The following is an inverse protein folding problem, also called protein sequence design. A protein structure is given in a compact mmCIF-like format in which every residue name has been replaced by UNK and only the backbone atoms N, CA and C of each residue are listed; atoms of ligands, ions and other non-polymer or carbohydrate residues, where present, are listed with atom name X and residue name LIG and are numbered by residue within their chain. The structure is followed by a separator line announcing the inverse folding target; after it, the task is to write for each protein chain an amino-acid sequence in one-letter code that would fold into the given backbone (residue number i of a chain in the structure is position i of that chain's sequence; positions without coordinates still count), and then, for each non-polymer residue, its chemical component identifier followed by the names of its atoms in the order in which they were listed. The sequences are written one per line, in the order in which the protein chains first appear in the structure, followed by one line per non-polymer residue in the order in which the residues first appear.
data_IF_049971909184
#
_entry.id   IF_049971909184
#
_cell.length_a   1.000
_cell.length_b   1.000
_cell.length_c   1.000
_cell.angle_alpha   90.00
_cell.angle_beta   90.00
_cell.angle_gamma   90.00
#
_symmetry.space_group_name_H-M   'P 1'
#
loop_
_entity.id
_entity.type
_entity.pdbx_description
1 polymer ?
#
# COMPACT_ATOMS: atom_id res chain seq x y z
N UNK A 1 -11.86 9.72 -8.62
CA UNK A 1 -12.47 8.21 -7.66
C UNK A 1 -11.34 7.10 -7.92
N UNK A 2 -11.47 6.19 -6.62
CA UNK A 2 -10.50 5.00 -6.69
C UNK A 2 -11.17 3.91 -6.28
N UNK A 3 -11.03 2.65 -6.64
CA UNK A 3 -11.84 1.90 -6.15
C UNK A 3 -10.64 0.69 -6.37
N UNK A 4 -10.14 -0.30 -5.34
CA UNK A 4 -9.63 -1.67 -4.85
C UNK A 4 -10.15 -3.12 -4.66
N UNK A 5 -9.71 -3.71 -5.01
CA UNK A 5 -9.90 -5.41 -4.88
C UNK A 5 -8.55 -6.10 -4.33
N UNK A 6 -8.80 -6.24 -2.66
CA UNK A 6 -7.48 -6.56 -2.59
C UNK A 6 -7.85 -7.96 -1.54
N UNK A 7 -6.91 -8.80 -1.49
CA UNK A 7 -6.69 -10.09 -1.12
C UNK A 7 -5.31 -10.15 0.15
N UNK A 8 -5.23 -10.59 1.67
CA UNK A 8 -4.48 -10.45 2.52
C UNK A 8 -4.38 -9.15 2.64
N UNK A 9 -3.47 -9.28 3.63
CA UNK A 9 -2.99 -7.87 4.46
C UNK A 9 -2.09 -7.85 4.18
N UNK A 10 -1.17 -6.21 4.29
CA UNK A 10 -0.10 -5.94 4.05
C UNK A 10 0.75 -6.48 4.87
N UNK A 11 1.81 -6.88 4.99
CA UNK A 11 2.51 -7.06 6.11
C UNK A 11 3.90 -5.51 6.43
N UNK A 12 3.69 -4.25 7.16
CA UNK A 12 4.10 -3.47 6.98
C UNK A 12 5.87 -3.96 8.02
N UNK A 13 5.71 -4.62 8.71
CA UNK A 13 6.76 -5.09 9.37
C UNK A 13 7.93 -6.12 8.56
N UNK A 14 7.13 -6.66 7.65
CA UNK A 14 8.16 -7.63 6.58
C UNK A 14 8.31 -6.93 5.43
N UNK A 15 7.65 -6.20 4.69
CA UNK A 15 7.38 -5.44 3.57
C UNK A 15 7.77 -3.86 3.63
N UNK A 16 7.76 -3.39 4.34
CA UNK A 16 8.15 -1.96 5.11
C UNK A 16 6.58 -1.43 4.67
N UNK A 17 6.60 0.05 5.67
CA UNK A 17 5.65 1.17 5.64
C UNK A 17 5.75 2.28 5.05
N UNK A 18 7.20 2.82 4.31
CA UNK A 18 7.46 4.01 4.75
C UNK A 18 8.40 4.08 2.83
N UNK A 19 7.47 3.65 2.10
CA UNK A 19 8.02 4.08 0.70
C UNK A 19 6.62 4.18 -0.49
N UNK A 20 6.52 4.62 -1.67
CA UNK A 20 5.26 4.61 -2.45
C UNK A 20 4.25 3.27 -2.56
N UNK A 21 5.05 2.42 -2.71
CA UNK A 21 3.92 1.75 -2.74
C UNK A 21 3.38 0.52 -1.54
N UNK A 22 4.08 0.84 -0.54
CA UNK A 22 3.33 0.30 0.87
C UNK A 22 2.40 1.70 1.85
N UNK A 23 3.03 3.41 1.04
CA UNK A 23 2.01 3.90 1.50
C UNK A 23 0.78 4.73 0.66
N UNK A 24 0.80 4.46 -0.82
CA UNK A 24 -0.08 4.68 -1.40
C UNK A 24 -1.03 3.12 -2.26
N UNK A 25 0.26 2.47 -2.32
CA UNK A 25 -1.06 0.86 -2.95
C UNK A 25 -1.15 0.03 -2.39
N UNK A 26 -0.73 -0.14 -1.06
CA UNK A 26 -1.25 -1.18 -0.12
C UNK A 26 -3.01 -0.53 0.22
N UNK A 27 -3.18 -1.57 0.01
CA UNK A 27 -5.18 -1.16 0.46
C UNK A 27 -5.51 -2.53 1.47
N UNK A 28 -6.56 -2.11 1.77
CA UNK A 28 -7.11 -2.97 2.64
C UNK A 28 -7.89 -4.36 2.32
N UNK A 29 -7.89 -5.31 2.88
CA UNK A 29 -8.80 -6.68 2.65
C UNK A 29 -9.82 -5.95 1.99
N UNK A 30 -10.78 -6.89 1.08
CA UNK A 30 -11.79 -6.47 0.36
C UNK A 30 -11.71 -5.70 -0.75
N UNK A 31 -13.25 -4.79 -1.03
CA UNK A 31 -13.41 -3.77 -1.74
C UNK A 31 -13.56 -2.56 -0.79
N UNK A 32 -12.33 -1.63 -1.33
CA UNK A 32 -12.47 -0.16 -1.22
C UNK A 32 -12.95 0.98 -2.03
N UNK A 33 -13.90 2.12 -1.96
CA UNK A 33 -14.31 2.57 -3.25
C UNK A 33 -14.24 3.97 -2.03
N UNK A 34 -13.75 4.90 -3.19
CA UNK A 34 -14.40 6.30 -2.65
C UNK A 34 -14.07 7.50 -3.93
N UNK A 35 -15.08 8.16 -3.51
CA UNK A 35 -15.83 9.20 -5.10
C UNK A 35 -15.51 10.61 -4.74
N UNK A 36 -14.96 11.42 -5.17
CA UNK A 36 -15.86 12.81 -5.85
C UNK A 36 -16.30 12.93 -6.31
N UNK A 37 -17.78 13.80 -6.37
CA UNK A 37 -18.34 14.25 -7.11
C UNK A 37 -18.32 15.56 -7.50
N UNK A 38 -18.20 15.90 -8.68
CA UNK A 38 -18.56 17.22 -9.03
C UNK A 38 -20.14 17.35 -9.60
N UNK A 39 -20.92 17.23 -8.84
CA UNK A 39 -22.40 17.83 -9.36
C UNK A 39 -22.72 18.33 -7.72
N UNK A 40 -24.19 19.12 -7.72
CA UNK A 40 -24.86 19.75 -6.36
C UNK A 40 -24.81 18.56 -5.44
N UNK A 41 -24.67 19.27 -4.45
CA UNK A 41 -25.31 18.26 -3.32
C UNK A 41 -26.43 17.25 -3.06
N UNK A 42 -27.10 17.30 -3.84
CA UNK A 42 -28.78 16.62 -3.64
C UNK A 42 -28.37 15.58 -5.05
N UNK A 43 -28.00 15.74 -5.88
CA UNK A 43 -27.57 14.72 -7.06
C UNK A 43 -25.98 13.85 -6.68
N UNK A 44 -25.30 13.93 -5.50
CA UNK A 44 -24.69 13.47 -4.83
C UNK A 44 -25.14 11.80 -5.11
N UNK A 45 -25.72 11.47 -3.82
CA UNK A 45 -26.25 10.04 -3.59
C UNK A 45 -27.08 9.40 -4.88
N UNK A 46 -27.74 10.00 -5.85
CA UNK A 46 -27.91 9.13 -7.21
C UNK A 46 -27.02 9.29 -8.14
N UNK A 47 -25.79 10.12 -7.84
CA UNK A 47 -24.32 9.66 -8.74
C UNK A 47 -23.92 8.00 -8.28
N UNK A 48 -23.75 8.15 -6.87
CA UNK A 48 -23.37 7.13 -6.07
C UNK A 48 -23.51 6.09 -6.33
N UNK A 49 -24.97 5.38 -6.24
CA UNK A 49 -25.95 4.47 -6.90
C UNK A 49 -26.09 4.07 -8.47
N UNK A 50 -25.47 5.06 -8.89
CA UNK A 50 -25.09 5.05 -10.46
C UNK A 50 -23.84 4.45 -10.30
N UNK A 51 -22.81 4.91 -10.01
CA UNK A 51 -21.26 4.78 -9.85
C UNK A 51 -21.28 3.36 -9.02
N UNK A 52 -22.05 2.73 -8.32
CA UNK A 52 -21.76 1.83 -7.55
C UNK A 52 -22.34 0.21 -8.21
N UNK A 53 -23.54 0.47 -9.18
CA UNK A 53 -23.97 -0.44 -10.16
C UNK A 53 -23.63 -0.50 -11.52
N UNK A 54 -22.80 0.41 -11.92
CA UNK A 54 -21.94 0.44 -12.88
C UNK A 54 -20.73 -0.14 -12.34
N UNK A 55 -20.13 -0.25 -11.68
CA UNK A 55 -18.82 -1.30 -11.32
C UNK A 55 -19.05 -2.13 -10.52
N UNK A 56 -20.40 -2.80 -10.18
CA UNK A 56 -20.78 -4.03 -9.96
C UNK A 56 -21.10 -5.06 -11.31
N UNK A 57 -21.54 -4.36 -11.97
CA UNK A 57 -22.00 -4.91 -13.20
C UNK A 57 -20.34 -4.93 -14.55
N UNK A 58 -19.42 -4.02 -14.16
CA UNK A 58 -18.30 -3.96 -14.43
C UNK A 58 -17.59 -5.01 -14.59
N UNK A 59 -16.72 -5.30 -12.76
CA UNK A 59 -16.87 -6.25 -12.40
C UNK A 59 -17.07 -7.27 -11.57
N UNK A 60 -18.05 -7.56 -11.66
CA UNK A 60 -18.22 -8.79 -11.42
C UNK A 60 -18.62 -8.63 -9.62
N UNK A 61 -18.67 -7.90 -9.10
CA UNK A 61 -18.57 -8.00 -7.56
C UNK A 61 -19.82 -7.02 -7.69
N UNK A 62 -19.79 -7.16 -6.10
CA UNK A 62 -21.38 -6.80 -5.02
C UNK A 62 -21.20 -5.65 -4.59
N UNK A 63 -20.71 -4.50 -5.60
CA UNK A 63 -20.26 -3.20 -5.27
C UNK A 63 -21.78 -1.97 -4.87
N UNK A 64 -22.45 -2.80 -5.50
CA UNK A 64 -23.75 -2.46 -5.31
C UNK A 64 -24.49 -2.59 -4.00
N UNK A 65 -23.98 -3.15 -3.16
CA UNK A 65 -24.39 -3.09 -1.75
C UNK A 65 -23.93 -2.02 -1.21
N UNK A 66 -22.79 -1.10 -1.56
CA UNK A 66 -22.96 0.45 -1.34
C UNK A 66 -23.62 1.42 -1.97
N UNK A 67 -24.62 1.03 -2.42
CA UNK A 67 -25.58 1.94 -2.29
C UNK A 67 -26.24 2.74 -0.71
N UNK A 68 -26.44 1.50 -0.22
CA UNK A 68 -27.09 1.94 1.11
C UNK A 68 -26.45 2.89 1.92
N UNK A 69 -26.92 3.75 2.26
CA UNK A 69 -26.90 4.82 3.16
C UNK A 69 -26.03 4.19 4.80
N UNK A 70 -26.49 2.96 5.03
CA UNK A 70 -26.00 2.21 5.68
C UNK A 70 -25.01 1.44 5.84
N UNK A 71 -23.98 2.11 4.65
CA UNK A 71 -22.80 1.15 4.07
C UNK A 71 -22.40 2.25 3.71
N UNK A 72 -22.15 3.18 3.07
CA UNK A 72 -20.92 4.65 3.23
C UNK A 72 -21.29 5.56 4.07
N UNK A 73 -19.98 6.06 3.88
CA UNK A 73 -19.63 7.66 4.88
C UNK A 73 -19.72 8.27 4.11
N UNK A 74 -19.33 10.03 4.76
CA UNK A 74 -19.22 11.26 3.91
C UNK A 74 -18.06 11.72 4.85
N UNK A 75 -16.93 10.91 4.99
CA UNK A 75 -15.87 11.72 5.76
C UNK A 75 -15.83 13.31 5.27
N UNK A 76 -15.60 14.15 6.42
CA UNK A 76 -15.77 15.76 6.73
C UNK A 76 -14.09 16.07 5.98
N UNK A 77 -13.16 15.15 6.41
CA UNK A 77 -11.55 16.29 6.30
C UNK A 77 -10.41 15.15 5.89
N UNK A 78 -10.77 13.67 5.69
CA UNK A 78 -9.85 12.76 5.61
C UNK A 78 -9.38 12.30 4.58
N UNK A 79 -10.02 13.08 3.38
CA UNK A 79 -10.20 13.11 2.11
C UNK A 79 -10.06 13.98 1.32
N UNK A 80 -9.39 14.18 0.73
CA UNK A 80 -9.21 15.56 0.00
C UNK A 80 -9.85 15.25 -1.54
N UNK A 81 -10.46 16.83 -2.13
CA UNK A 81 -10.96 17.94 -1.38
C UNK A 81 -12.20 17.58 -0.48
N UNK A 82 -12.13 18.69 0.97
CA UNK A 82 -12.98 18.17 2.09
C UNK A 82 -14.43 19.07 1.86
N UNK A 83 -14.93 18.75 1.27
CA UNK A 83 -16.29 19.52 0.61
C UNK A 83 -17.37 18.62 0.47
N UNK A 84 -17.78 17.62 1.47
CA UNK A 84 -19.11 16.64 1.62
C UNK A 84 -19.34 16.12 0.24
N UNK A 85 -18.78 16.46 -1.03
CA UNK A 85 -18.83 15.62 -1.98
C UNK A 85 -17.88 14.22 -1.89
N UNK A 86 -17.61 13.91 -1.25
CA UNK A 86 -17.04 12.79 -0.95
C UNK A 86 -17.69 11.81 -0.57
N UNK A 87 -17.93 10.45 -1.23
CA UNK A 87 -18.26 9.25 -0.36
C UNK A 87 -17.14 8.32 -0.36
N UNK A 88 -17.35 7.44 0.51
CA UNK A 88 -16.48 6.66 1.14
C UNK A 88 -17.09 5.37 1.64
N UNK A 89 -16.43 4.21 0.51
CA UNK A 89 -17.82 2.45 1.10
C UNK A 89 -16.45 1.67 1.04
N UNK A 90 -16.62 0.76 1.87
CA UNK A 90 -16.42 -0.28 2.17
C UNK A 90 -17.05 -1.83 1.95
N UNK A 91 -15.94 -2.66 1.23
CA UNK A 91 -16.83 -4.07 1.69
C UNK A 91 -15.62 -5.22 1.81
N UNK A 92 -15.42 -5.52 3.38
CA UNK A 92 -14.45 -5.68 3.97
C UNK A 92 -14.63 -7.43 3.44
N UNK A 93 -15.43 -8.02 3.23
CA UNK A 93 -15.97 -9.64 3.17
C UNK A 93 -15.89 -9.62 1.54
N UNK A 94 -16.04 -8.97 0.68
CA UNK A 94 -15.79 -8.78 -0.69
C UNK A 94 -14.69 -9.75 -1.10
N UNK A 95 -15.21 -11.02 -1.83
CA UNK A 95 -13.82 -11.89 -1.90
C UNK A 95 -13.42 -11.52 -3.39
N UNK A 96 -12.22 -11.04 -2.96
CA UNK A 96 -11.34 -11.36 -4.94
C UNK A 96 -11.54 -12.49 -5.49
N UNK A 97 -12.14 -12.10 -6.38
CA UNK A 97 -11.78 -13.41 -7.94
C UNK A 97 -11.40 -13.13 -9.54
N UNK A 98 -10.94 -14.23 -9.80
CA UNK A 98 -10.26 -13.95 -11.00
C UNK A 98 -10.84 -13.55 -12.32
N UNK A 99 -12.14 -13.25 -12.08
CA UNK A 99 -13.20 -12.84 -12.84
C UNK A 99 -13.19 -11.19 -12.60
N UNK A 100 -12.94 -10.73 -11.64
CA UNK A 100 -12.46 -9.36 -11.45
C UNK A 100 -11.43 -9.18 -12.19
N UNK A 101 -10.29 -9.96 -12.05
CA UNK A 101 -9.10 -9.30 -12.96
C UNK A 101 -9.55 -9.38 -14.69
N UNK A 102 -10.35 -9.92 -15.04
CA UNK A 102 -10.58 -10.06 -16.67
C UNK A 102 -11.04 -8.63 -17.06
N UNK A 103 -12.12 -7.84 -16.70
CA UNK A 103 -12.50 -6.77 -16.76
C UNK A 103 -11.40 -5.55 -16.47
N UNK A 104 -10.33 -5.33 -15.37
CA UNK A 104 -8.96 -5.01 -15.02
C UNK A 104 -8.21 -5.53 -16.28
N UNK A 105 -8.17 -6.04 -16.64
CA UNK A 105 -7.18 -6.77 -17.94
C UNK A 105 -7.20 -5.74 -18.87
N UNK A 106 -9.03 -6.05 -19.46
CA UNK A 106 -9.90 -5.23 -21.05
C UNK A 106 -9.41 -3.98 -20.73
N UNK A 107 -9.20 -3.67 -19.88
CA UNK A 107 -8.71 -1.38 -19.77
C UNK A 107 -7.34 -1.48 -20.11
N UNK A 108 -6.56 -2.08 -20.53
CA UNK A 108 -4.80 -2.00 -20.83
C UNK A 108 -5.50 -2.47 -22.06
N UNK A 109 -4.31 -1.56 -23.10
CA UNK A 109 -4.40 -1.41 -24.83
C UNK A 109 -4.12 -2.57 -25.51
N UNK A 110 -3.14 -3.71 -24.57
CA UNK A 110 -3.42 -5.07 -25.30
C UNK A 110 -3.29 -5.93 -24.81
N UNK A 111 -4.29 -5.74 -23.51
CA UNK A 111 -5.03 -6.66 -22.05
C UNK A 111 -3.72 -7.67 -22.10
N UNK A 112 -3.79 -9.14 -21.75
CA UNK A 112 -3.59 -10.10 -21.52
C UNK A 112 -2.28 -10.92 -22.69
N UNK A 113 -2.13 -9.70 -23.72
CA UNK A 113 -1.57 -10.81 -24.95
C UNK A 113 -0.12 -10.21 -25.31
N UNK A 114 0.57 -9.17 -25.07
CA UNK A 114 1.58 -8.49 -25.31
C UNK A 114 2.32 -8.03 -24.14
N UNK A 115 3.67 -7.49 -24.42
CA UNK A 115 4.40 -6.13 -23.52
C UNK A 115 4.19 -6.96 -21.79
N UNK A 116 4.90 -6.24 -21.20
CA UNK A 116 4.82 -6.67 -19.59
C UNK A 116 3.52 -7.26 -19.00
N UNK A 117 2.24 -6.94 -19.75
CA UNK A 117 0.90 -7.35 -19.43
C UNK A 117 0.93 -9.51 -19.34
N UNK A 118 1.65 -9.53 -20.42
CA UNK A 118 1.78 -11.16 -20.42
C UNK A 118 2.29 -11.69 -18.90
N UNK A 119 3.05 -10.99 -18.29
CA UNK A 119 3.54 -11.29 -16.91
C UNK A 119 2.02 -11.40 -16.10
N UNK A 120 1.00 -10.68 -16.26
CA UNK A 120 -0.82 -10.67 -15.81
C UNK A 120 -1.06 -11.91 -14.87
N UNK A 121 -0.66 -13.11 -15.46
CA UNK A 121 -1.11 -14.52 -15.37
C UNK A 121 -1.96 -14.78 -14.26
N UNK A 122 -2.91 -15.28 -13.76
CA UNK A 122 -3.89 -15.67 -13.08
C UNK A 122 -3.24 -16.34 -11.41
N UNK A 123 -3.29 -17.57 -11.96
CA UNK A 123 -2.63 -18.60 -11.02
C UNK A 123 -1.67 -18.06 -10.41
N UNK A 124 -0.29 -17.41 -11.02
CA UNK A 124 0.70 -16.73 -10.40
C UNK A 124 0.62 -15.75 -9.58
N UNK A 125 -0.41 -14.78 -9.70
CA UNK A 125 -1.10 -13.46 -8.79
C UNK A 125 -1.51 -14.40 -7.84
N UNK A 126 -3.06 -15.04 -7.97
CA UNK A 126 -3.19 -15.40 -6.26
C UNK A 126 -2.85 -16.33 -5.90
N UNK A 127 -1.67 -17.08 -5.96
CA UNK A 127 -0.84 -17.50 -5.31
C UNK A 127 0.09 -16.76 -4.25
N UNK A 128 -0.30 -15.40 -4.47
CA UNK A 128 0.83 -14.32 -3.60
C UNK A 128 0.40 -13.97 -1.97
N UNK A 129 1.14 -14.03 -1.02
CA UNK A 129 0.56 -13.36 0.19
C UNK A 129 -0.08 -11.95 0.15
N UNK A 130 -0.04 -11.46 -0.84
CA UNK A 130 -1.00 -10.34 -0.93
C UNK A 130 -1.22 -10.03 -2.18
N UNK A 131 -2.12 -9.50 -2.71
CA UNK A 131 -2.82 -8.86 -3.85
C UNK A 131 -3.95 -8.23 -4.14
N UNK A 132 -3.28 -6.60 -4.71
CA UNK A 132 -4.34 -5.41 -4.93
C UNK A 132 -4.28 -5.39 -6.45
N UNK A 133 -5.78 -4.70 -6.50
CA UNK A 133 -5.74 -4.32 -8.02
C UNK A 133 -6.36 -3.46 -8.26
N UNK A 134 -6.23 -2.02 -8.11
CA UNK A 134 -6.83 -0.59 -8.35
C UNK A 134 -6.38 -0.19 -9.45
N UNK A 135 -7.91 0.85 -9.17
CA UNK A 135 -8.57 1.78 -10.64
C UNK A 135 -8.96 3.04 -10.16
N UNK A 136 -7.54 4.31 -10.55
CA UNK A 136 -7.69 5.32 -10.19
C UNK A 136 -8.09 6.15 -11.57
N UNK A 137 -9.33 6.97 -11.73
CA UNK A 137 -9.59 7.78 -12.46
C UNK A 137 -9.78 9.33 -12.01
N UNK A 138 -8.74 10.33 -12.58
CA UNK A 138 -8.40 11.78 -12.40
C UNK A 138 -9.58 12.36 -13.46
N UNK A 139 -10.33 13.72 -13.40
CA UNK A 139 -10.57 13.98 -14.31
C UNK A 139 -9.67 15.50 -14.45
N UNK A 140 -9.00 15.87 -15.58
CA UNK A 140 -8.31 16.82 -15.57
C UNK A 140 -9.60 18.13 -15.69
N UNK A 141 -9.50 19.05 -14.94
CA UNK A 141 -9.92 20.32 -15.32
C UNK A 141 -9.56 21.10 -16.71
N UNK A 142 -10.43 22.13 -17.01
CA UNK A 142 -9.59 22.62 -18.18
C UNK A 142 -8.94 23.86 -17.51
N UNK A 143 -7.22 23.77 -18.21
CA UNK A 143 -6.54 24.74 -17.88
C UNK A 143 -6.97 25.91 -18.58
N UNK A 144 -7.01 27.42 -18.22
CA UNK A 144 -7.06 28.56 -19.02
C UNK A 144 -6.46 28.52 -20.50
N UNK A 145 -5.49 27.66 -20.74
CA UNK A 145 -4.77 27.81 -22.36
C UNK A 145 -5.26 26.50 -23.30
N UNK A 146 -7.02 26.09 -22.93
CA UNK A 146 -7.23 25.80 -24.29
C UNK A 146 -6.88 24.11 -24.41
N UNK A 147 -6.05 23.33 -23.12
CA UNK A 147 -5.77 21.62 -23.22
C UNK A 147 -7.28 21.09 -23.26
N UNK A 148 -7.68 20.06 -23.56
CA UNK A 148 -8.41 19.38 -23.77
C UNK A 148 -8.91 18.74 -22.28
N UNK A 149 -10.31 18.82 -21.69
CA UNK A 149 -10.40 18.20 -20.51
C UNK A 149 -10.47 16.74 -20.76
N UNK A 150 -9.91 15.43 -19.82
CA UNK A 150 -9.41 14.13 -20.20
C UNK A 150 -9.69 13.78 -18.77
N UNK A 151 -10.08 12.28 -19.18
CA UNK A 151 -10.09 11.63 -17.87
C UNK A 151 -8.56 10.64 -18.13
N UNK A 152 -7.73 10.76 -17.15
CA UNK A 152 -6.80 9.80 -17.17
C UNK A 152 -7.18 9.05 -16.18
N UNK A 153 -7.00 7.49 -16.51
CA UNK A 153 -7.28 6.04 -16.09
C UNK A 153 -6.01 5.82 -15.65
N UNK A 154 -5.24 5.51 -14.04
CA UNK A 154 -4.30 4.67 -13.64
C UNK A 154 -4.52 3.53 -12.91
N UNK A 155 -4.13 2.35 -13.72
CA UNK A 155 -4.47 0.94 -13.22
C UNK A 155 -3.00 0.43 -12.46
N UNK A 156 -2.76 0.32 -11.13
CA UNK A 156 -1.72 -0.29 -10.47
C UNK A 156 -2.51 -1.60 -9.97
N UNK A 157 -1.64 -2.49 -9.96
CA UNK A 157 -1.68 -4.23 -9.66
C UNK A 157 -0.44 -4.33 -8.45
N UNK A 158 -0.66 -4.62 -7.61
CA UNK A 158 0.47 -4.67 -6.25
C UNK A 158 -0.07 -6.40 -5.63
N UNK A 159 1.94 -6.70 -5.66
CA UNK A 159 1.73 -8.14 -5.56
C UNK A 159 2.45 -8.24 -4.80
N UNK A 160 2.41 -9.50 -3.75
CA UNK A 160 3.78 -9.90 -2.88
C UNK A 160 3.92 -11.39 -3.19
N UNK A 161 4.86 -12.10 -4.00
CA UNK A 161 4.97 -13.40 -4.38
C UNK A 161 6.22 -14.22 -3.80
N UNK A 162 6.71 -14.99 -3.72
CA UNK A 162 7.18 -16.14 -3.28
C UNK A 162 8.13 -16.68 -4.34
N UNK A 163 9.24 -16.49 -4.62
CA UNK A 163 9.71 -17.51 -5.94
C UNK A 163 9.73 -19.17 -5.04
N UNK A 164 9.62 -19.49 -6.49
CA UNK A 164 9.95 -20.93 -6.36
C UNK A 164 11.50 -21.56 -5.64
N UNK A 165 10.88 -22.22 -4.67
CA UNK A 165 12.28 -22.92 -4.08
C UNK A 165 13.34 -23.85 -4.75
N UNK A 166 12.44 -24.75 -5.85
CA UNK A 166 12.64 -25.71 -6.24
C UNK A 166 14.12 -25.29 -7.40
N UNK A 167 14.69 -24.34 -7.62
CA UNK A 167 15.96 -23.64 -8.30
C UNK A 167 16.90 -23.52 -6.93
N UNK A 168 16.24 -23.88 -5.45
CA UNK A 168 17.46 -24.13 -4.58
C UNK A 168 18.18 -25.52 -5.02
N UNK A 169 19.39 -25.46 -5.82
CA UNK A 169 20.06 -26.83 -6.25
C UNK A 169 20.23 -27.38 -4.65
N UNK A 170 19.85 -28.38 -5.01
CA UNK A 170 20.52 -29.33 -3.64
C UNK A 170 21.86 -29.27 -2.87
N UNK A 171 21.90 -28.26 -2.20
CA UNK A 171 22.76 -27.82 -1.63
C UNK A 171 22.54 -28.75 0.14
N UNK A 172 23.58 -29.53 -0.01
CA UNK A 172 23.26 -30.16 1.48
C UNK A 172 22.65 -29.46 2.85
N UNK A 173 21.90 -29.71 3.40
CA UNK A 173 21.09 -29.67 4.65
C UNK A 173 21.98 -28.76 5.74
N UNK A 174 23.37 -28.26 5.16
CA UNK A 174 24.06 -27.61 6.62
C UNK A 174 24.51 -26.21 6.27
N UNK A 175 24.12 -25.54 5.45
CA UNK A 175 24.34 -23.96 4.96
C UNK A 175 23.39 -23.22 4.96
N UNK A 176 23.85 -22.11 5.73
CA UNK A 176 23.07 -20.89 5.61
C UNK A 176 21.88 -20.76 4.45
N UNK A 177 20.81 -20.90 4.94
CA UNK A 177 19.66 -20.61 3.59
C UNK A 177 19.61 -19.35 3.45
N UNK A 178 20.60 -19.33 1.69
CA UNK A 178 20.49 -18.45 0.71
C UNK A 178 19.29 -18.30 -0.06
N UNK A 179 18.77 -16.95 0.48
CA UNK A 179 17.41 -16.59 0.24
C UNK A 179 17.67 -16.60 -1.34
N UNK A 180 15.92 -17.28 -1.49
CA UNK A 180 16.11 -18.08 -3.22
C UNK A 180 16.02 -16.50 -4.22
N UNK A 181 17.14 -16.97 -5.30
CA UNK A 181 17.52 -16.27 -6.50
C UNK A 181 16.15 -16.62 -7.07
N UNK A 182 15.59 -15.66 -8.32
CA UNK A 182 14.46 -15.45 -8.68
C UNK A 182 14.42 -14.73 -10.64
N UNK A 183 13.62 -15.33 -11.20
CA UNK A 183 13.09 -14.43 -12.63
C UNK A 183 12.12 -14.18 -12.29
N UNK A 184 11.82 -13.21 -13.56
CA UNK A 184 10.35 -12.90 -13.92
C UNK A 184 9.75 -14.18 -14.31
N UNK A 185 9.97 -14.81 -14.95
CA UNK A 185 9.49 -16.44 -15.51
C UNK A 185 9.28 -17.14 -14.57
N UNK A 186 10.41 -17.49 -13.84
CA UNK A 186 9.89 -18.12 -12.49
C UNK A 186 9.35 -17.59 -11.38
N UNK A 187 8.90 -16.35 -11.16
CA UNK A 187 7.99 -15.98 -10.57
C UNK A 187 6.18 -15.84 -10.99
N UNK A 188 6.49 -15.51 -12.27
CA UNK A 188 5.02 -14.84 -13.19
C UNK A 188 4.82 -16.65 -13.90
N UNK A 189 5.65 -17.34 -13.95
CA UNK A 189 5.01 -18.19 -14.87
C UNK A 189 5.37 -18.00 -16.38
N UNK A 190 5.79 -17.14 -16.88
CA UNK A 190 5.31 -16.33 -18.22
C UNK A 190 6.89 -15.51 -18.89
N UNK A 191 7.27 -15.58 -19.59
CA UNK A 191 8.43 -14.58 -20.59
C UNK A 191 7.51 -13.73 -21.26
N UNK A 192 8.23 -12.37 -21.00
CA UNK A 192 7.55 -11.61 -22.07
C UNK A 192 8.52 -11.50 -23.59
N UNK A 193 7.24 -11.96 -24.41
CA UNK A 193 8.03 -12.24 -25.93
C UNK A 193 7.27 -11.04 -26.77
N UNK A 194 8.03 -10.55 -27.09
CA UNK A 194 7.20 -8.70 -27.68
C UNK A 194 6.73 -7.54 -26.85
N UNK A 195 6.35 -6.34 -27.65
CA UNK A 195 6.39 -5.23 -27.29
C UNK A 195 4.50 -5.06 -27.74
N UNK A 196 3.74 -4.19 -26.91
CA UNK A 196 2.52 -3.92 -27.05
C UNK A 196 2.34 -2.87 -28.05
N UNK A 197 1.67 -2.93 -29.13
CA UNK A 197 1.81 -2.13 -30.23
C UNK A 197 1.31 -0.56 -30.33
N UNK A 198 0.05 -1.09 -29.34
CA UNK A 198 -0.74 0.16 -28.57
C UNK A 198 0.00 0.73 -27.45
N UNK A 199 0.85 0.81 -26.87
CA UNK A 199 1.97 1.29 -25.89
C UNK A 199 3.03 2.24 -26.31
N UNK A 200 2.71 3.48 -25.42
CA UNK A 200 3.61 4.60 -26.28
C UNK A 200 5.87 3.86 -25.70
N UNK A 201 5.65 2.89 -24.95
CA UNK A 201 6.36 2.81 -23.99
C UNK A 201 6.30 1.98 -22.65
N UNK A 202 7.37 0.72 -22.76
CA UNK A 202 7.06 -0.26 -21.81
C UNK A 202 8.75 -0.46 -20.81
N UNK A 203 8.52 -0.22 -19.68
CA UNK A 203 10.07 0.03 -18.73
C UNK A 203 9.35 -0.68 -17.88
N UNK A 204 10.37 -1.83 -17.07
CA UNK A 204 10.68 -2.46 -16.04
C UNK A 204 11.64 -1.75 -14.77
N UNK A 205 11.45 -1.25 -13.79
CA UNK A 205 11.97 -1.04 -12.97
C UNK A 205 12.27 -1.61 -11.65
N UNK A 206 13.72 -2.37 -11.49
CA UNK A 206 13.99 -2.95 -10.02
C UNK A 206 14.58 -2.24 -9.11
N UNK A 207 13.92 -1.66 -7.74
CA UNK A 207 14.03 -1.22 -6.66
C UNK A 207 14.51 -1.74 -5.95
N UNK A 208 15.96 -1.35 -5.66
CA UNK A 208 16.67 -2.20 -4.56
C UNK A 208 16.65 -1.14 -2.84
N UNK A 209 16.20 -1.09 -2.16
CA UNK A 209 15.71 -0.42 -0.82
C UNK A 209 16.81 -0.14 -0.29
N UNK A 210 17.01 1.14 0.45
CA UNK A 210 17.37 1.54 1.50
C UNK A 210 18.82 0.73 2.14
N UNK A 211 17.87 -0.51 2.65
CA UNK A 211 18.03 -1.12 3.86
C UNK A 211 18.93 -1.95 3.26
N UNK A 212 18.61 -2.90 1.88
CA UNK A 212 19.50 -3.46 1.02
C UNK A 212 21.06 -2.88 0.55
N UNK A 213 20.72 -1.78 -0.11
CA UNK A 213 21.76 -0.79 -0.36
C UNK A 213 22.70 -0.95 0.78
N UNK A 214 22.15 -0.40 2.09
CA UNK A 214 23.09 -0.55 3.00
C UNK A 214 24.05 -1.91 3.52
N UNK A 215 23.17 -2.65 3.59
CA UNK A 215 23.99 -4.25 4.18
C UNK A 215 25.09 -4.52 2.48
N UNK A 216 24.29 -3.73 1.12
CA UNK A 216 25.39 -4.12 0.62
C UNK A 216 26.69 -3.50 0.44
N UNK A 217 27.11 -2.19 0.74
CA UNK A 217 28.01 -1.83 0.69
C UNK A 217 29.36 -1.77 1.76
N UNK A 218 28.31 -2.37 3.15
CA UNK A 218 29.56 -3.58 3.85
C UNK A 218 29.47 -4.83 4.13
N UNK A 219 29.65 -5.49 3.21
CA UNK A 219 29.56 -6.99 3.03
C UNK A 219 30.94 -7.24 4.42
N UNK A 220 30.62 -7.80 5.45
CA UNK A 220 31.51 -8.46 6.48
C UNK A 220 32.49 -7.82 7.41
N UNK A 221 32.03 -7.04 8.25
CA UNK A 221 33.04 -6.75 9.34
C UNK A 221 34.08 -7.78 10.01
N UNK A 222 33.79 -9.08 9.32
CA UNK A 222 34.26 -10.35 10.56
C UNK A 222 36.05 -10.55 9.94
N UNK A 223 36.48 -10.03 8.84
CA UNK A 223 37.86 -9.71 8.81
C UNK A 223 38.37 -8.49 8.79
N UNK A 224 38.91 -7.97 9.91
CA UNK A 224 39.56 -6.76 10.01
C UNK A 224 40.66 -6.05 9.27
N UNK A 225 40.63 -6.35 7.68
CA UNK A 225 40.67 -5.32 6.93
C UNK A 225 39.94 -4.32 6.19
N UNK A 226 39.51 -3.53 6.58
CA UNK A 226 39.02 -2.29 5.46
C UNK A 226 39.15 -2.18 4.10
N UNK A 227 39.05 -2.90 3.22
CA UNK A 227 39.40 -2.24 1.85
C UNK A 227 38.59 -1.41 1.52
N UNK A 228 38.74 -0.16 1.78
CA UNK A 228 38.35 1.02 1.16
C UNK A 228 38.32 1.10 -0.15
N UNK A 229 37.73 0.75 -1.10
CA UNK A 229 37.73 0.91 -2.46
C UNK A 229 36.12 1.57 -2.57
N UNK A 230 35.76 2.65 -2.13
CA UNK A 230 35.21 3.43 -2.82
C UNK A 230 33.94 2.66 -3.82
N UNK A 231 32.80 2.38 -3.87
CA UNK A 231 32.04 2.20 -4.71
C UNK A 231 31.99 3.18 -5.96
N UNK A 232 32.81 3.07 -7.26
CA UNK A 232 32.55 3.51 -8.11
C UNK A 232 31.53 3.05 -9.37
N UNK A 233 30.78 4.11 -9.93
CA UNK A 233 29.26 4.04 -10.26
C UNK A 233 29.58 2.62 -11.25
N UNK A 234 30.66 1.61 -11.78
CA UNK A 234 30.55 1.31 -12.67
C UNK A 234 30.65 -0.28 -12.93
N UNK A 235 30.05 -1.01 -11.56
CA UNK A 235 29.91 -2.51 -11.78
C UNK A 235 28.31 -2.72 -10.67
N UNK A 236 27.22 -2.05 -10.48
CA UNK A 236 26.29 -1.84 -9.35
C UNK A 236 25.25 -3.16 -10.04
N UNK A 237 25.43 -3.53 -11.47
CA UNK A 237 24.55 -4.99 -11.59
C UNK A 237 25.64 -6.36 -11.10
N UNK A 238 26.64 -6.44 -11.12
CA UNK A 238 27.36 -7.50 -10.76
C UNK A 238 28.18 -7.62 -9.46
N UNK A 239 27.91 -7.43 -8.24
CA UNK A 239 28.30 -7.80 -6.91
C UNK A 239 28.80 -8.64 -6.53
N UNK A 240 29.77 -9.03 -5.85
CA UNK A 240 30.00 -9.99 -4.80
C UNK A 240 28.77 -10.50 -4.41
N UNK A 241 28.00 -10.17 -3.98
CA UNK A 241 26.74 -10.54 -3.16
C UNK A 241 25.33 -10.74 -4.20
N UNK A 242 25.09 -10.20 -5.45
CA UNK A 242 23.98 -10.96 -6.48
C UNK A 242 24.70 -10.15 -7.76
N UNK A 243 24.06 -11.33 -8.63
CA UNK A 243 24.16 -11.02 -10.16
C UNK A 243 22.59 -10.92 -11.04
N UNK A 244 22.67 -9.75 -11.79
CA UNK A 244 21.32 -9.78 -12.33
C UNK A 244 21.59 -10.31 -13.71
N UNK A 245 20.70 -11.04 -14.19
CA UNK A 245 20.75 -11.73 -15.66
C UNK A 245 20.87 -10.70 -17.09
N UNK A 246 20.42 -9.40 -16.67
CA UNK A 246 20.47 -8.46 -17.81
C UNK A 246 21.17 -7.32 -17.68
N UNK A 247 22.04 -6.19 -18.09
CA UNK A 247 22.30 -5.05 -17.90
C UNK A 247 21.46 -4.24 -18.03
N UNK A 248 21.57 -3.48 -17.10
CA UNK A 248 20.04 -2.28 -16.81
C UNK A 248 20.51 -1.27 -17.65
N UNK A 249 19.58 -0.69 -18.36
CA UNK A 249 19.49 0.32 -19.74
C UNK A 249 19.85 1.84 -18.73
N UNK A 250 19.19 2.56 -18.19
CA UNK A 250 19.60 3.48 -17.00
C UNK A 250 19.78 2.64 -15.64
N UNK A 251 20.81 3.41 -14.92
CA UNK A 251 20.52 3.21 -12.93
C UNK A 251 20.63 4.82 -12.53
N UNK A 252 19.21 4.49 -11.99
CA UNK A 252 19.05 5.95 -10.80
C UNK A 252 19.01 5.85 -9.78
N UNK A 253 20.26 6.54 -9.32
CA UNK A 253 20.72 6.53 -7.71
C UNK A 253 19.61 7.72 -6.94
N UNK A 254 19.06 6.92 -5.83
CA UNK A 254 17.96 8.75 -5.16
C UNK A 254 18.85 9.14 -4.58
N UNK A 255 18.52 10.71 -4.78
CA UNK A 255 19.21 12.10 -4.49
C UNK A 255 19.09 12.05 -2.79
N UNK A 256 20.44 12.09 -2.06
CA UNK A 256 20.59 12.33 -1.07
C UNK A 256 20.00 13.27 -0.18
N UNK A 257 18.64 13.58 0.18
CA UNK A 257 17.99 13.85 1.38
C UNK A 257 19.30 14.09 2.20
N UNK A 258 19.62 15.59 3.06
CA UNK A 258 20.10 15.50 4.08
C UNK A 258 20.61 14.92 4.86
N UNK A 259 19.25 13.98 5.00
CA UNK A 259 19.24 13.07 5.94
C UNK A 259 19.32 11.52 6.10
N UNK A 260 19.69 10.87 5.50
CA UNK A 260 19.83 9.40 5.14
C UNK A 260 21.57 9.07 4.31
N UNK A 261 22.38 8.34 5.01
CA UNK A 261 23.36 8.07 4.59
C UNK A 261 23.68 6.90 3.04
N UNK A 262 22.31 6.10 3.15
CA UNK A 262 22.08 4.89 2.65
C UNK A 262 21.26 5.56 1.01
N UNK A 263 21.37 5.29 -0.19
CA UNK A 263 21.04 6.03 -1.27
C UNK A 263 19.94 4.22 -1.50
N UNK A 264 18.45 4.52 -2.48
CA UNK A 264 18.01 3.74 -2.72
C UNK A 264 18.64 3.42 -4.51
N UNK A 265 18.25 2.47 -4.95
CA UNK A 265 19.03 2.28 -6.48
C UNK A 265 17.90 2.10 -7.29
N UNK A 266 17.47 2.71 -8.57
CA UNK A 266 16.52 2.00 -9.47
C UNK A 266 17.12 1.86 -10.93
N UNK A 267 17.11 0.37 -10.63
CA UNK A 267 17.39 -0.32 -12.53
C UNK A 267 16.53 -0.21 -13.55
N UNK A 268 16.48 0.63 -14.71
CA UNK A 268 15.72 0.33 -15.65
C UNK A 268 15.79 -0.29 -16.68
N UNK A 269 14.47 -1.06 -17.32
CA UNK A 269 15.03 -1.76 -18.59
C UNK A 269 13.88 -1.30 -19.39
N UNK A 270 14.23 -1.50 -20.74
CA UNK A 270 13.21 -1.03 -21.78
C UNK A 270 12.98 -2.13 -22.33
N UNK A 271 11.85 -2.86 -22.55
CA UNK A 271 10.87 -3.93 -23.02
C UNK A 271 11.44 -4.05 -24.69
N UNK A 272 11.46 -3.17 -24.98
CA UNK A 272 11.80 -2.39 -26.58
C UNK A 272 12.86 -3.22 -27.36
N UNK A 273 13.68 -3.61 -26.36
CA UNK A 273 15.10 -4.01 -27.40
C UNK A 273 14.84 -5.78 -27.37
N UNK A 274 13.98 -6.22 -26.90
CA UNK A 274 13.60 -7.62 -26.73
C UNK A 274 12.64 -8.23 -27.57
N UNK A 275 12.99 -9.56 -27.90
CA UNK A 275 12.40 -9.88 -29.45
C UNK A 275 11.86 -11.59 -29.19
N UNK A 276 10.64 -11.94 -29.75
CA UNK A 276 10.89 -13.06 -29.43
C UNK A 276 11.80 -14.11 -29.65
N UNK A 277 12.95 -14.25 -30.43
CA UNK A 277 13.69 -14.91 -30.32
C UNK A 277 14.42 -14.90 -29.22
N UNK A 278 14.76 -13.67 -28.32
CA UNK A 278 15.58 -13.08 -27.55
C UNK A 278 14.28 -12.58 -26.18
N UNK A 279 13.63 -13.65 -25.54
CA UNK A 279 12.40 -12.88 -24.27
C UNK A 279 12.69 -12.37 -23.39
N UNK A 280 12.38 -11.14 -22.70
CA UNK A 280 12.69 -10.18 -21.91
C UNK A 280 12.42 -11.23 -20.68
N UNK A 281 13.44 -11.62 -19.69
CA UNK A 281 13.69 -12.03 -18.65
C UNK A 281 14.40 -11.23 -17.46
N UNK A 282 14.17 -10.40 -16.78
CA UNK A 282 15.22 -10.25 -15.88
C UNK A 282 15.17 -11.09 -14.24
N UNK A 283 16.29 -11.56 -14.17
CA UNK A 283 16.54 -12.30 -12.47
C UNK A 283 17.53 -11.79 -12.02
N UNK A 284 17.29 -11.99 -10.40
CA UNK A 284 18.62 -11.81 -9.68
C UNK A 284 18.88 -12.99 -9.14
N UNK A 285 20.33 -13.44 -9.44
CA UNK A 285 20.71 -14.56 -8.38
C UNK A 285 21.43 -14.48 -7.35
N UNK A 286 21.52 -14.61 -6.18
CA UNK A 286 21.64 -14.63 -4.50
C UNK A 286 22.98 -15.11 -4.52
N UNK A 287 24.84 -15.11 -4.38
CA UNK A 287 26.00 -15.17 -4.22
C UNK A 287 25.73 -15.44 -2.56
N UNK A 288 25.17 -14.70 -1.83
CA UNK A 288 25.92 -15.12 -0.69
C UNK A 288 24.25 -13.96 0.20
N UNK A 289 23.97 -14.79 1.40
CA UNK A 289 22.66 -14.35 2.15
C UNK A 289 23.09 -13.19 2.64
N UNK A 290 22.09 -12.39 2.58
CA UNK A 290 22.02 -11.19 2.91
C UNK A 290 20.68 -10.63 3.44
N UNK A 291 20.45 -10.27 4.62
CA UNK A 291 19.64 -9.72 5.53
C UNK A 291 19.59 -8.86 5.64
N UNK A 292 18.08 -7.97 5.38
CA UNK A 292 18.35 -6.11 5.34
C UNK A 292 16.57 -6.24 6.25
N UNK A 293 16.31 -4.68 6.76
CA UNK A 293 15.59 -4.10 7.19
C UNK A 293 14.36 -3.28 6.24
N UNK A 294 13.25 -3.65 6.01
CA UNK A 294 12.97 -2.52 4.78
C UNK A 294 12.39 -1.46 6.13
N UNK A 295 12.47 -0.21 5.33
CA UNK A 295 12.20 1.13 5.77
C UNK A 295 10.30 1.22 6.87
N UNK A 296 10.32 1.17 7.76
CA UNK A 296 9.52 1.78 8.57
C UNK A 296 9.06 3.01 8.64
N UNK A 297 7.83 2.95 8.89
CA UNK A 297 6.65 4.44 8.98
C UNK A 297 7.39 4.84 10.46
N UNK A 298 7.11 6.20 10.79
CA UNK A 298 7.49 6.83 12.17
C UNK A 298 6.91 5.81 13.59
N UNK A 299 5.18 5.80 12.82
CA UNK A 299 4.56 4.29 14.25
C UNK A 299 4.44 3.01 13.46
N UNK A 300 4.47 2.16 14.04
CA UNK A 300 4.03 1.22 13.64
C UNK A 300 2.42 0.89 14.04
N UNK A 301 1.68 0.62 13.52
CA UNK A 301 0.14 0.71 13.88
C UNK A 301 -0.51 -0.37 13.71
N UNK A 302 -1.20 -0.87 14.65
CA UNK A 302 -1.78 -2.01 15.02
C UNK A 302 -3.86 -1.71 15.43
N UNK A 303 -4.45 -2.55 15.00
CA UNK A 303 -5.18 -2.42 15.48
C UNK A 303 -6.14 -4.02 15.97
N UNK A 304 -6.55 -3.92 16.80
CA UNK A 304 -7.50 -5.13 17.73
C UNK A 304 -9.07 -4.88 18.66
N UNK A 305 -9.42 -6.01 18.62
CA UNK A 305 -10.71 -5.83 19.42
C UNK A 305 -10.77 -6.52 20.63
N UNK A 306 -10.97 -5.61 21.88
CA UNK A 306 -10.85 -6.17 23.19
C UNK A 306 -12.58 -6.51 23.97
N UNK A 307 -12.11 -7.90 24.55
CA UNK A 307 -13.68 -7.79 25.32
C UNK A 307 -14.25 -9.28 24.73
N UNK A 308 -15.43 -9.64 25.10
CA UNK A 308 -15.97 -10.68 24.85
C UNK A 308 -17.25 -10.62 24.45
N UNK A 309 -17.27 -10.84 22.52
CA UNK A 309 -18.29 -9.72 21.73
C UNK A 309 -20.03 -9.91 22.11
N UNK A 310 -20.15 -8.74 22.86
CA UNK A 310 -21.40 -8.27 22.15
C UNK A 310 -22.02 -7.09 23.01
N UNK A 311 -21.42 -7.26 24.42
CA UNK A 311 -21.86 -5.91 25.10
C UNK A 311 -20.63 -5.65 25.84
N UNK A 312 -20.16 -4.46 25.79
CA UNK A 312 -18.86 -3.97 26.53
C UNK A 312 -17.45 -4.24 26.07
N UNK A 313 -17.38 -4.76 24.76
CA UNK A 313 -16.16 -4.67 23.96
C UNK A 313 -15.22 -3.39 23.65
N UNK A 314 -14.43 -3.27 23.41
CA UNK A 314 -13.65 -1.77 23.01
C UNK A 314 -12.63 -1.88 21.61
N UNK A 315 -12.77 -1.02 20.77
CA UNK A 315 -11.35 -1.09 19.80
C UNK A 315 -10.32 -0.42 20.11
N UNK A 316 -9.12 -1.07 19.81
CA UNK A 316 -7.89 -0.63 20.43
C UNK A 316 -7.20 0.16 19.22
N UNK A 317 -6.19 0.85 19.25
CA UNK A 317 -5.23 1.27 18.23
C UNK A 317 -4.44 1.68 18.76
N UNK A 318 -3.30 0.59 18.64
CA UNK A 318 -1.80 0.94 19.30
C UNK A 318 -1.62 0.84 17.84
N UNK A 319 -0.36 2.52 18.61
CA UNK A 319 1.25 2.70 17.96
C UNK A 319 2.61 2.86 18.58
N UNK A 320 3.49 1.49 17.81
CA UNK A 320 4.69 1.45 18.46
C UNK A 320 5.64 2.11 18.08
N UNK A 321 6.81 2.95 18.20
CA UNK A 321 7.57 3.59 17.51
C UNK A 321 8.96 2.60 16.72
N UNK A 322 8.88 2.69 15.95
CA UNK A 322 9.99 1.84 14.97
C UNK A 322 11.37 2.72 15.71
N UNK A 323 11.41 3.36 16.10
CA UNK A 323 13.06 3.70 16.40
C UNK A 323 13.58 4.76 14.90
N UNK A 324 12.79 5.40 14.44
CA UNK A 324 13.07 6.30 13.01
C UNK A 324 14.40 6.79 13.16
N UNK A 325 15.03 6.52 12.81
CA UNK A 325 16.54 7.44 12.73
C UNK A 325 15.94 8.88 12.48
N UNK A 326 17.26 9.54 13.80
CA UNK A 326 17.10 10.76 13.87
C UNK A 326 17.22 12.19 12.88
N UNK A 327 17.19 11.43 11.66
CA UNK A 327 17.75 12.14 10.61
C UNK A 327 16.51 13.09 9.84
N UNK A 328 15.45 13.13 9.97
CA UNK A 328 14.06 12.93 9.55
C UNK A 328 13.09 14.22 10.64
N UNK A 329 13.30 14.06 11.92
CA UNK A 329 12.96 14.96 12.90
C UNK A 329 13.11 16.27 13.09
N UNK A 330 14.28 16.89 12.28
CA UNK A 330 15.15 18.23 12.34
C UNK A 330 13.94 19.42 11.62
N UNK A 331 12.99 19.03 10.68
CA UNK A 331 12.07 19.61 9.51
C UNK A 331 11.03 20.62 10.40
N UNK A 332 10.75 20.44 11.62
CA UNK A 332 9.68 20.67 12.65
C UNK A 332 10.00 21.38 13.61
N UNK A 333 10.69 21.74 13.88
CA UNK A 333 11.44 22.47 15.28
C UNK A 333 11.69 23.82 15.03
N UNK A 334 10.43 24.59 15.28
CA UNK A 334 10.06 26.04 14.57
C UNK A 334 9.88 26.49 16.57
N UNK A 335 9.79 26.08 17.71
CA UNK A 335 9.74 26.26 18.65
C UNK A 335 10.34 24.84 19.68
N UNK A 336 11.36 24.27 20.30
CA UNK A 336 12.12 23.75 20.84
C UNK A 336 10.99 22.57 21.16
N UNK A 337 9.58 22.21 21.26
CA UNK A 337 8.54 21.14 20.93
C UNK A 337 8.71 20.21 19.49
N UNK A 338 9.35 19.42 19.29
CA UNK A 338 8.85 18.10 18.59
C UNK A 338 7.47 17.71 18.37
N UNK A 339 6.63 17.80 17.52
CA UNK A 339 5.46 17.27 17.42
C UNK A 339 5.04 16.38 16.10
N UNK A 340 4.44 15.35 16.66
CA UNK A 340 3.95 13.97 15.65
C UNK A 340 2.50 14.52 15.23
N UNK A 341 2.03 14.76 14.05
CA UNK A 341 0.79 14.60 14.00
C UNK A 341 0.11 13.13 13.22
N UNK A 342 -0.52 12.51 13.75
CA UNK A 342 -1.14 10.89 13.55
C UNK A 342 -2.58 11.16 13.21
N UNK A 343 -3.16 11.00 11.96
CA UNK A 343 -4.67 11.32 11.75
C UNK A 343 -5.27 9.74 11.78
N UNK A 344 -6.18 9.84 11.70
CA UNK A 344 -6.98 8.28 12.45
C UNK A 344 -8.25 8.41 11.46
N UNK A 345 -8.79 7.82 10.51
CA UNK A 345 -9.87 7.09 10.12
C UNK A 345 -10.34 6.36 10.07
N UNK A 346 -11.44 5.98 11.14
CA UNK A 346 -12.40 4.68 11.46
C UNK A 346 -13.64 4.73 10.86
N UNK A 347 -13.92 3.66 10.19
CA UNK A 347 -15.39 3.71 10.05
C UNK A 347 -15.82 2.28 10.56
N UNK A 348 -16.99 2.29 11.05
CA UNK A 348 -18.12 0.98 11.51
C UNK A 348 -19.12 1.03 11.34
N UNK A 349 -19.87 -0.95 10.91
CA UNK A 349 -20.73 -0.39 10.61
C UNK A 349 -22.21 0.05 11.46
N UNK A 350 -23.24 -0.29 10.79
CA UNK A 350 -24.25 0.41 11.51
C UNK A 350 -24.71 0.14 13.24
N UNK A 351 -24.11 -1.54 12.57
CA UNK A 351 -24.51 -2.83 13.88
C UNK A 351 -23.78 -2.24 14.99
N UNK A 352 -22.61 -1.76 14.89
CA UNK A 352 -21.51 -1.48 16.21
C UNK A 352 -21.87 0.19 16.80
N UNK A 353 -22.12 -0.16 17.84
CA UNK A 353 -22.72 1.36 18.23
C UNK A 353 -21.44 1.95 19.27
N UNK A 354 -20.48 2.55 18.87
CA UNK A 354 -19.26 3.37 19.31
C UNK A 354 -20.44 3.92 20.84
N UNK A 355 -19.69 4.22 21.79
CA UNK A 355 -19.64 4.86 22.74
C UNK A 355 -18.54 6.11 22.69
N UNK A 356 -18.55 7.41 21.82
CA UNK A 356 -17.58 8.18 21.70
C UNK A 356 -17.16 8.66 23.05
N UNK A 357 -18.09 9.21 24.29
CA UNK A 357 -18.00 9.66 25.34
C UNK A 357 -16.41 8.61 25.65
N UNK A 358 -16.19 7.17 25.71
CA UNK A 358 -15.73 6.31 26.17
C UNK A 358 -13.82 6.12 25.80
N UNK A 359 -13.71 7.12 24.70
CA UNK A 359 -12.37 7.84 24.71
C UNK A 359 -11.56 7.53 25.44
N UNK A 360 -10.65 6.74 25.55
CA UNK A 360 -8.96 6.91 26.11
C UNK A 360 -8.04 6.74 25.21
N UNK A 361 -7.19 8.03 25.88
CA UNK A 361 -6.06 7.75 25.27
C UNK A 361 -4.73 7.37 26.04
N UNK A 362 -3.93 6.72 25.67
CA UNK A 362 -2.70 6.46 26.70
C UNK A 362 -1.54 6.55 26.00
N UNK A 363 -0.94 7.28 26.37
CA UNK A 363 1.42 7.80 25.67
C UNK A 363 1.63 6.79 27.08
N UNK A 364 2.93 6.45 26.07
CA UNK A 364 3.54 5.51 27.24
C UNK A 364 3.05 4.83 28.44
N UNK A 365 1.90 3.93 28.04
CA UNK A 365 1.44 3.68 28.70
C UNK A 365 0.66 4.13 29.94
N UNK A 366 0.81 5.48 29.90
CA UNK A 366 -0.03 6.76 31.25
C UNK A 366 -1.85 6.93 30.26
N UNK A 367 -2.31 6.97 31.36
CA UNK A 367 -3.29 7.41 30.52
C UNK A 367 -3.13 9.29 30.72
N UNK A 368 -3.36 10.03 29.25
CA UNK A 368 -3.51 11.03 29.61
C UNK A 368 -4.86 11.80 28.96
N UNK A 369 -4.94 12.82 29.28
CA UNK A 369 -6.58 13.70 29.21
C UNK A 369 -6.79 14.19 27.70
N UNK A 370 -7.68 13.51 27.08
CA UNK A 370 -7.76 13.87 25.40
C UNK A 370 -7.63 14.99 24.77
N UNK A 371 -8.18 16.38 25.85
CA UNK A 371 -8.00 17.96 25.21
C UNK A 371 -6.48 17.92 25.05
N UNK A 372 -5.24 17.06 25.36
CA UNK A 372 -4.03 17.59 25.23
C UNK A 372 -3.84 16.89 24.51
N UNK A 373 -3.61 15.45 23.48
CA UNK A 373 -3.20 14.82 22.41
C UNK A 373 -4.17 15.40 21.02
N UNK A 374 -5.40 14.77 21.71
CA UNK A 374 -6.84 15.68 20.33
C UNK A 374 -6.28 16.66 19.82
N UNK A 375 -6.10 17.02 18.93
CA UNK A 375 -5.34 18.53 18.30
C UNK A 375 -7.42 19.03 17.30
N UNK A 376 -8.26 17.59 16.83
CA UNK A 376 -9.33 18.20 16.40
C UNK A 376 -9.87 16.39 15.96
N UNK A 377 -10.73 16.36 16.64
CA UNK A 377 -12.14 15.36 16.64
C UNK A 377 -13.20 15.67 15.85
N UNK A 378 -13.61 14.70 14.65
CA UNK A 378 -15.09 14.87 14.06
C UNK A 378 -16.21 13.09 14.12
N UNK A 379 -16.72 13.15 15.11
CA UNK A 379 -17.00 12.08 15.02
C UNK A 379 -18.59 12.19 14.55
N UNK A 380 -19.40 10.99 13.60
CA UNK A 380 -20.63 10.42 13.21
C UNK A 380 -20.94 9.49 13.73
N UNK A 381 -22.47 8.98 14.83
CA UNK A 381 -22.72 7.93 15.55
C UNK A 381 -23.19 7.16 14.30
N UNK A 382 -23.61 5.71 14.61
CA UNK A 382 -24.61 4.73 14.11
C UNK A 382 -25.59 4.85 14.18
N UNK A 383 -26.41 4.95 13.11
CA UNK A 383 -27.72 5.00 13.46
C UNK A 383 -27.68 3.47 12.56
N UNK A 384 -29.09 2.83 13.31
CA UNK A 384 -29.37 1.65 13.13
C UNK A 384 -29.95 1.59 11.22
N UNK A 385 -29.39 0.96 10.76
CA UNK A 385 -30.24 0.49 9.25
C UNK A 385 -29.42 1.81 8.59
N UNK A 386 -29.35 2.81 8.91
CA UNK A 386 -29.42 4.34 8.00
C UNK A 386 -28.51 4.92 7.91
N UNK A 387 -27.04 4.90 9.00
CA UNK A 387 -25.79 5.24 8.59
C UNK A 387 -24.73 4.54 9.41
N UNK A 388 -23.70 4.65 8.86
CA UNK A 388 -22.23 3.76 9.34
C UNK A 388 -21.71 4.31 10.13
N UNK A 389 -21.05 4.40 11.42
CA UNK A 389 -20.61 4.95 12.42
C UNK A 389 -19.17 5.31 12.04
N UNK A 390 -18.24 6.86 12.28
CA UNK A 390 -17.59 7.84 11.61
C UNK A 390 -16.69 8.36 12.75
N UNK A 391 -15.41 8.20 12.71
CA UNK A 391 -14.19 8.92 13.75
C UNK A 391 -13.56 9.02 12.79
N UNK A 392 -13.05 10.72 12.56
CA UNK A 392 -12.02 11.51 12.38
C UNK A 392 -11.27 12.20 13.20
N UNK A 393 -9.82 11.82 13.82
CA UNK A 393 -9.19 12.21 14.81
C UNK A 393 -8.04 12.54 14.47
N UNK A 394 -7.73 14.06 14.67
CA UNK A 394 -5.80 13.88 14.53
C UNK A 394 -5.33 13.90 15.73
N UNK A 395 -4.52 13.08 16.23
CA UNK A 395 -3.05 13.13 17.70
C UNK A 395 -2.01 14.18 17.29
N UNK A 396 -1.57 14.35 18.43
CA UNK A 396 -0.97 15.60 18.19
C UNK A 396 0.57 14.99 19.72
N UNK A 397 1.14 14.13 18.95
CA UNK A 397 1.77 13.18 19.85
C UNK A 397 3.40 14.10 19.79
N UNK A 398 4.19 14.05 21.04
CA UNK A 398 5.85 13.79 21.51
C UNK A 398 6.24 13.02 20.20
N UNK A 399 7.39 13.61 19.70
CA UNK A 399 8.54 12.84 18.77
C UNK A 399 8.91 11.69 19.43
N UNK A 400 9.20 12.19 20.64
CA UNK A 400 9.72 10.62 21.43
C UNK A 400 9.11 9.59 21.79
N UNK A 401 7.55 9.56 21.72
CA UNK A 401 6.78 8.63 22.02
C UNK A 401 7.19 7.35 21.97
N UNK A 402 7.31 6.41 23.13
CA UNK A 402 7.06 4.80 22.34
C UNK A 402 6.11 4.26 22.12
N UNK A 403 4.92 4.39 22.84
CA UNK A 403 3.68 4.03 22.38
C UNK A 403 2.58 5.04 22.79
N UNK A 404 1.82 5.23 21.99
CA UNK A 404 0.60 5.34 22.06
C UNK A 404 -0.79 4.47 21.65
N UNK A 405 -2.18 4.53 22.39
CA UNK A 405 -2.64 3.69 22.27
C UNK A 405 -4.15 4.45 22.17
N UNK A 406 -5.03 3.98 21.31
CA UNK A 406 -6.35 4.79 21.96
C UNK A 406 -7.82 3.50 21.75
N UNK A 407 -8.30 3.86 22.66
CA UNK A 407 -9.16 2.74 23.13
C UNK A 407 -10.73 3.52 23.15
N UNK A 408 -11.43 3.09 22.31
CA UNK A 408 -12.87 3.20 22.40
C UNK A 408 -13.89 2.01 22.77
N UNK A 409 -14.95 1.86 23.39
CA UNK A 409 -16.03 0.77 23.91
C UNK A 409 -16.78 1.34 22.92
N UNK A 410 -17.54 0.02 22.30
CA UNK A 410 -19.06 -0.18 21.83
C UNK A 410 -19.62 -1.74 22.29
N UNK A 411 -21.03 -1.31 21.92
CA UNK A 411 -21.98 -2.15 21.98
C UNK A 411 -21.77 -3.13 20.52
N UNK A 412 -22.45 -4.45 19.94
CA UNK A 412 -23.03 -5.03 18.77
C UNK A 412 -24.72 -4.77 19.12
N UNK A 413 -25.50 -4.13 18.10
CA UNK A 413 -26.70 -3.86 17.83
C UNK A 413 -27.11 -5.30 17.49
N UNK A 414 -28.39 -5.87 18.35
CA UNK A 414 -29.34 -6.85 17.72
C UNK A 414 -29.73 -7.00 16.35
N UNK A 415 -28.94 -7.71 15.74
CA UNK A 415 -29.07 -8.38 13.92
C UNK A 415 -29.99 -9.40 13.82
N UNK A 416 -31.05 -9.07 12.95
CA UNK A 416 -32.05 -10.23 12.62
C UNK A 416 -31.51 -11.65 11.94
N UNK A 417 -32.47 -12.50 11.99
CA UNK A 417 -31.54 -13.45 11.18
C UNK A 417 -31.36 -13.30 9.95
N UNK A 418 -31.68 -13.00 8.93
CA UNK A 418 -31.54 -12.29 7.37
C UNK A 418 -30.05 -11.69 7.37
N UNK A 419 -29.47 -10.67 8.50
CA UNK A 419 -28.20 -10.24 8.67
C UNK A 419 -26.90 -10.65 9.03
N UNK A 420 -27.61 -12.22 9.22
CA UNK A 420 -26.45 -12.74 9.40
C UNK A 420 -25.60 -12.97 8.38
N UNK A 421 -24.05 -13.23 8.31
CA UNK A 421 -23.36 -13.73 6.71
C UNK A 421 -23.75 -15.31 6.52
N UNK A 422 -23.77 -15.83 5.61
CA UNK A 422 -23.88 -17.18 5.42
C UNK A 422 -23.27 -18.11 6.55
N UNK A 423 -21.98 -17.95 6.79
CA UNK A 423 -21.18 -18.48 7.61
C UNK A 423 -21.08 -17.94 9.09
N UNK A 424 -22.01 -18.38 10.30
CA UNK A 424 -22.13 -17.59 11.49
C UNK A 424 -20.90 -17.95 12.27
N UNK A 425 -19.65 -18.27 11.87
CA UNK A 425 -18.71 -18.91 12.73
C UNK A 425 -17.86 -17.68 12.40
N UNK A 426 -17.65 -17.25 11.31
CA UNK A 426 -16.74 -16.35 10.83
C UNK A 426 -17.33 -14.65 11.63
N UNK A 427 -17.94 -14.54 12.68
CA UNK A 427 -18.35 -13.20 12.85
C UNK A 427 -18.66 -12.24 11.81
N UNK A 428 -18.68 -11.14 12.40
CA UNK A 428 -18.82 -10.11 11.64
C UNK A 428 -17.48 -8.75 11.51
N UNK A 429 -17.08 -8.68 10.26
CA UNK A 429 -16.09 -7.63 9.59
C UNK A 429 -16.15 -5.93 10.35
N UNK A 430 -15.29 -5.88 10.81
CA UNK A 430 -15.15 -4.17 10.71
C UNK A 430 -14.49 -3.68 10.21
N UNK A 431 -14.53 -2.31 9.05
CA UNK A 431 -13.56 -2.21 7.96
C UNK A 431 -12.35 -1.59 8.55
N UNK A 432 -11.12 -1.77 7.85
CA UNK A 432 -9.97 -1.51 8.42
C UNK A 432 -9.70 0.30 8.54
N UNK A 433 -9.22 0.79 10.00
CA UNK A 433 -8.68 2.08 10.27
C UNK A 433 -7.65 2.79 9.00
N UNK A 434 -7.91 3.92 8.45
CA UNK A 434 -6.73 4.35 8.02
C UNK A 434 -6.28 5.44 8.75
N UNK A 435 -4.64 5.67 9.07
CA UNK A 435 -3.93 5.90 9.53
C UNK A 435 -3.15 6.71 8.61
N UNK A 436 -2.77 7.44 8.69
CA UNK A 436 -1.88 8.57 8.11
C UNK A 436 -1.00 9.59 8.64
N UNK A 437 -0.01 9.93 8.32
CA UNK A 437 1.31 10.96 8.88
C UNK A 437 1.69 11.78 8.18
N UNK A 438 0.20 13.07 8.22
CA UNK A 438 0.73 14.24 7.25
C UNK A 438 1.85 14.94 7.16
N UNK A 439 2.70 14.74 7.97
CA UNK A 439 3.87 15.30 8.14
C UNK A 439 5.24 14.88 7.64
N UNK A 440 4.84 13.61 6.67
CA UNK A 440 5.49 12.45 6.34
C UNK A 440 4.96 12.12 5.17
N UNK A 441 6.16 12.28 4.50
CA UNK A 441 5.74 12.05 2.69
C UNK A 441 6.95 11.01 2.59
N UNK A 442 6.17 9.95 2.05
CA UNK A 442 6.98 8.58 1.70
C UNK A 442 7.27 9.16 -0.11
N UNK A 443 8.50 9.39 -0.43
CA UNK A 443 8.65 9.70 -1.74
C UNK A 443 10.14 9.41 -2.19
N UNK A 444 10.18 9.06 -3.05
CA UNK A 444 11.52 8.73 -3.71
C UNK A 444 11.73 9.43 -4.84
N UNK A 445 12.32 10.55 -4.32
CA UNK A 445 13.04 11.07 -5.76
C UNK A 445 14.42 10.71 -6.61
N UNK A 446 14.42 10.64 -7.41
CA UNK A 446 15.23 10.01 -8.74
C UNK A 446 15.66 11.38 -9.35
N UNK A 447 16.97 11.85 -9.50
CA UNK A 447 17.33 12.69 -10.66
C UNK A 447 17.03 12.27 -11.90
N UNK A 448 16.74 13.05 -12.67
CA UNK A 448 16.13 12.87 -14.00
C UNK A 448 16.09 14.28 -14.93
N UNK A 449 16.99 14.08 -16.28
CA UNK A 449 16.73 15.31 -16.83
C UNK A 449 15.11 14.37 -17.95
N UNK A 450 14.33 15.17 -17.00
CA UNK A 450 12.83 15.88 -17.88
C UNK A 450 12.02 14.50 -18.36
N UNK A 451 11.75 13.56 -18.30
CA UNK A 451 10.93 12.70 -18.89
C UNK A 451 10.36 11.50 -18.01
N UNK A 452 10.11 11.10 -17.02
CA UNK A 452 9.25 10.48 -16.44
C UNK A 452 7.61 10.66 -15.71
N UNK A 453 7.18 10.94 -16.26
CA UNK A 453 5.52 11.61 -15.69
C UNK A 453 5.00 10.17 -15.91
N UNK A 454 5.32 9.13 -15.89
CA UNK A 454 4.85 7.80 -16.40
C UNK A 454 4.44 6.64 -15.00
N UNK A 455 3.95 6.29 -15.41
CA UNK A 455 3.40 5.19 -13.96
C UNK A 455 4.18 3.37 -14.51
N UNK A 456 5.35 3.48 -13.38
CA UNK A 456 6.29 2.44 -13.86
C UNK A 456 5.59 0.81 -13.17
N UNK A 457 6.20 0.02 -13.80
CA UNK A 457 6.39 -1.58 -13.47
C UNK A 457 7.62 -1.52 -12.56
N UNK A 458 7.09 -1.49 -11.04
CA UNK A 458 8.48 -1.33 -9.97
C UNK A 458 8.23 -2.95 -9.61
N UNK A 459 9.02 -3.34 -9.79
CA UNK A 459 9.51 -4.39 -9.24
C UNK A 459 10.91 -4.03 -7.68
N UNK A 460 10.47 -4.40 -6.37
CA UNK A 460 10.71 -4.51 -5.22
C UNK A 460 11.39 -5.38 -4.31
N UNK A 461 12.38 -5.85 -4.49
CA UNK A 461 13.08 -6.80 -3.24
C UNK A 461 12.35 -6.48 -1.58
N UNK A 462 11.85 -7.47 -1.36
CA UNK A 462 11.25 -7.47 0.13
C UNK A 462 11.93 -7.98 0.64
N UNK A 463 12.02 -7.97 2.17
CA UNK A 463 12.29 -8.72 3.14
C UNK A 463 11.63 -10.27 3.19
N UNK A 464 12.00 -11.64 3.33
CA UNK A 464 11.07 -12.34 3.54
C UNK A 464 11.26 -13.17 4.99
N UNK A 465 9.83 -13.47 5.50
CA UNK A 465 10.18 -13.38 6.91
C UNK A 465 9.54 -15.39 6.60
N UNK A 466 10.58 -16.00 6.93
CA UNK A 466 9.93 -17.49 7.11
C UNK A 466 9.74 -17.23 8.41
#
# INVERSE_FOLDING_TARGET
MELSFTQGRWNYESWGGFDPISSSNAKPPGVELWAVFDVPQHHIDASWKNLTHTLSGLFCASINFLQSTATYSTPEWSFPPASGNVRYGTLPCEAVCTENQTPWLKLLPCRDKAGIALLLDRPSLYRGFYHSQQLHLTSTGSSSEGIDSGIILEQTLTVVLQPNSEMAIEVHASEKHIQPSWSLSSIFGKQVSGICVLAKSSSVYLLLDRGLVAELKFPNKENGKSAANGLTSENFWSNPSFELSANPDRIFLEESSSHSKSLSILYMFQVEKYSESEPFDIGLMWKVPVAWLCQQTPLHASRFLMGSGNERAAIAISLKSTQFTEGFMSANSKDGSCELRVAVFQVVPWYVKVYFHSLRVFVDQQPRAVSDIIEKIHVSPSKDKMSPGVMEVVLKLPCRVNTAALTIEFDKGFLRIDEYTSDANQGFDIPSAIISFPNFHASMVFLEDDSLNKSPFDLSCRKNVL
#
